data_IF_553800261110
#
_entry.id   IF_553800261110
#
_cell.length_a   1.000
_cell.length_b   1.000
_cell.length_c   1.000
_cell.angle_alpha   90.00
_cell.angle_beta   90.00
_cell.angle_gamma   90.00
#
_symmetry.space_group_name_H-M   'P 1'
#
loop_
_entity.id
_entity.type
_entity.pdbx_description
1 polymer ?
#
# COMPACT_ATOMS: atom_id res chain seq x y z
N UNK A 1 -19.03 0.54 10.84
CA UNK A 1 -17.75 0.60 10.25
C UNK A 1 -16.49 1.69 10.88
N UNK A 2 -15.31 0.81 11.29
CA UNK A 2 -14.64 1.97 11.82
C UNK A 2 -14.08 3.20 10.59
N UNK A 3 -13.31 4.11 11.20
CA UNK A 3 -12.55 5.14 9.75
C UNK A 3 -11.14 4.57 9.75
N UNK A 4 -10.73 3.32 10.03
CA UNK A 4 -9.83 2.42 9.86
C UNK A 4 -9.88 1.54 7.99
N UNK A 5 -11.17 1.26 8.28
CA UNK A 5 -11.75 0.08 7.38
C UNK A 5 -12.78 0.90 6.60
N UNK A 6 -13.36 1.97 6.31
CA UNK A 6 -13.68 2.99 5.39
C UNK A 6 -12.19 3.39 4.54
N UNK A 7 -10.83 3.80 4.88
CA UNK A 7 -10.25 4.25 4.15
C UNK A 7 -9.83 2.60 3.80
N UNK A 8 -9.58 1.76 4.29
CA UNK A 8 -8.93 0.75 3.45
C UNK A 8 -10.10 -0.02 2.33
N UNK A 9 -10.91 0.50 2.36
CA UNK A 9 -11.78 -0.13 1.57
C UNK A 9 -11.91 0.93 0.38
N UNK A 10 -11.86 2.17 0.89
CA UNK A 10 -11.76 3.52 -0.39
C UNK A 10 -10.15 3.10 -1.03
N UNK A 11 -9.44 3.20 -0.27
CA UNK A 11 -8.06 2.19 -1.09
C UNK A 11 -7.89 1.41 -2.31
N UNK A 12 -8.66 -0.08 -1.09
CA UNK A 12 -8.90 -1.20 -2.33
C UNK A 12 -9.72 -0.97 -3.52
N UNK A 13 -11.05 -0.10 -3.53
CA UNK A 13 -11.90 0.37 -4.12
C UNK A 13 -11.25 1.28 -5.60
N UNK A 14 -10.10 2.15 -5.29
CA UNK A 14 -9.46 2.97 -6.57
C UNK A 14 -8.73 1.70 -7.31
N UNK A 15 -8.03 1.07 -6.40
CA UNK A 15 -7.23 0.32 -6.94
C UNK A 15 -7.81 -0.47 -7.47
N UNK A 16 -8.78 -1.56 -7.72
CA UNK A 16 -9.67 -2.05 -8.58
C UNK A 16 -9.90 -1.54 -9.56
N UNK A 17 -10.59 -0.17 -9.25
CA UNK A 17 -10.96 0.70 -10.18
C UNK A 17 -9.82 1.22 -11.52
N UNK A 18 -8.38 1.22 -10.99
CA UNK A 18 -7.39 1.27 -11.91
C UNK A 18 -6.77 0.09 -12.91
N UNK A 19 -7.89 -1.37 -12.49
CA UNK A 19 -7.11 -2.60 -13.33
C UNK A 19 -5.64 -2.80 -12.59
N UNK A 20 -5.48 -2.52 -11.15
CA UNK A 20 -4.39 -3.30 -10.34
C UNK A 20 -4.54 -4.56 -9.93
N UNK A 21 -3.81 -5.20 -9.82
CA UNK A 21 -3.88 -6.19 -8.97
C UNK A 21 -2.75 -6.18 -7.65
N UNK A 22 -3.91 -6.78 -6.40
CA UNK A 22 -3.44 -6.67 -5.17
C UNK A 22 -3.87 -7.65 -4.21
N UNK A 23 -3.27 -8.31 -2.81
CA UNK A 23 -3.75 -8.39 -2.37
C UNK A 23 -3.43 -8.03 -0.67
N UNK A 24 -4.65 -8.01 -0.03
CA UNK A 24 -4.35 -7.54 1.61
C UNK A 24 -3.62 -8.46 2.19
N UNK A 25 -2.64 -8.19 2.59
CA UNK A 25 -1.81 -9.59 4.00
C UNK A 25 -2.44 -9.33 4.88
N UNK A 26 -2.75 -10.54 5.80
CA UNK A 26 -3.30 -10.68 7.09
C UNK A 26 -2.36 -11.48 7.35
N UNK A 27 -1.61 -10.20 9.04
CA UNK A 27 -0.62 -10.48 9.59
C UNK A 27 -0.88 -10.91 10.42
N UNK A 28 -0.64 -11.63 12.05
CA UNK A 28 -0.94 -11.88 13.64
C UNK A 28 -0.76 -13.36 13.33
N UNK A 29 -1.03 -14.24 12.56
CA UNK A 29 -1.05 -15.72 12.71
C UNK A 29 0.50 -16.20 12.74
N UNK A 30 0.40 -17.91 13.27
CA UNK A 30 1.85 -18.29 14.14
C UNK A 30 2.66 -18.15 13.07
N UNK A 31 2.38 -18.38 12.24
CA UNK A 31 3.32 -18.57 10.97
C UNK A 31 3.09 -17.38 10.10
N UNK A 32 2.90 -16.01 10.02
CA UNK A 32 2.92 -14.94 9.21
C UNK A 32 4.27 -14.07 9.71
N UNK A 33 4.46 -13.66 8.88
CA UNK A 33 5.80 -12.37 8.88
C UNK A 33 5.03 -11.44 9.55
N UNK A 34 5.82 -10.92 10.65
CA UNK A 34 5.39 -9.47 11.25
C UNK A 34 5.80 -8.51 10.23
N UNK A 35 5.15 -7.52 10.02
CA UNK A 35 5.87 -5.56 9.92
C UNK A 35 5.72 -5.53 8.17
N UNK A 36 4.75 -6.67 7.77
CA UNK A 36 4.32 -6.86 6.29
C UNK A 36 3.23 -5.82 6.22
N UNK A 37 3.57 -4.81 4.56
CA UNK A 37 2.35 -4.04 4.73
C UNK A 37 0.94 -4.34 4.44
N UNK A 38 0.07 -3.59 4.65
CA UNK A 38 -1.51 -4.15 4.29
C UNK A 38 -1.60 -4.41 3.07
N UNK A 39 -1.25 -3.94 1.88
CA UNK A 39 -1.72 -4.22 0.57
C UNK A 39 -0.38 -4.19 0.02
N UNK A 40 -0.11 -5.55 -1.00
CA UNK A 40 1.46 -5.67 -1.76
C UNK A 40 0.77 -5.47 -3.03
N UNK A 41 0.53 -4.90 -3.92
CA UNK A 41 0.22 -4.74 -5.09
C UNK A 41 1.19 -4.48 -6.18
N UNK A 42 0.60 -5.03 -7.67
CA UNK A 42 0.95 -4.83 -9.01
C UNK A 42 0.06 -3.83 -9.32
N UNK A 43 0.92 -2.85 -9.96
CA UNK A 43 0.50 -1.70 -10.68
C UNK A 43 1.86 -1.40 -12.15
N UNK A 44 0.97 -2.10 -12.96
CA UNK A 44 1.28 -1.66 -14.37
C UNK A 44 3.10 -2.25 -14.40
N UNK A 45 3.31 -3.45 -13.54
CA UNK A 45 5.05 -4.63 -13.67
C UNK A 45 5.57 -3.81 -12.27
N UNK A 46 4.73 -2.54 -11.85
CA UNK A 46 5.90 -2.25 -10.20
C UNK A 46 5.32 -2.52 -9.49
N UNK A 47 5.56 -2.82 -8.01
CA UNK A 47 5.24 -3.67 -6.74
C UNK A 47 5.29 -2.28 -5.98
N UNK A 48 3.86 -2.07 -5.93
CA UNK A 48 4.34 -1.45 -4.74
C UNK A 48 3.08 -1.84 -3.46
N UNK A 49 3.97 -1.11 -2.31
CA UNK A 49 3.53 -1.48 -0.87
C UNK A 49 2.98 -0.85 -0.59
N UNK A 50 1.86 -1.12 0.31
CA UNK A 50 1.28 -0.05 1.09
C UNK A 50 0.68 -0.26 2.79
N UNK A 51 1.42 0.65 3.53
CA UNK A 51 0.88 0.20 4.92
C UNK A 51 -0.46 1.43 5.06
N UNK A 52 -0.98 1.61 5.31
CA UNK A 52 -2.65 1.93 5.71
C UNK A 52 -2.65 2.63 7.34
N UNK A 53 -2.70 3.59 7.46
CA UNK A 53 -2.50 4.08 8.82
C UNK A 53 -3.80 5.08 8.81
N UNK A 54 -4.63 5.08 9.93
CA UNK A 54 -5.42 6.06 10.35
C UNK A 54 -4.95 7.27 10.38
N UNK A 55 -5.76 8.24 10.80
CA UNK A 55 -5.56 9.92 10.95
C UNK A 55 -4.39 10.48 12.04
N UNK A 56 -4.47 9.48 13.06
CA UNK A 56 -3.72 9.55 14.14
C UNK A 56 -2.83 8.27 14.29
N UNK A 57 -2.48 7.52 13.83
CA UNK A 57 -1.95 6.16 13.51
C UNK A 57 -0.39 6.67 13.33
N UNK A 58 0.51 5.30 14.15
CA UNK A 58 1.80 5.34 14.23
C UNK A 58 2.37 4.41 13.13
N UNK A 59 3.80 4.49 12.42
CA UNK A 59 3.81 2.92 11.81
C UNK A 59 4.69 2.79 12.91
N UNK A 60 5.16 1.47 13.25
CA UNK A 60 5.86 0.58 13.86
C UNK A 60 7.13 0.34 13.44
N UNK A 61 8.34 0.40 14.33
CA UNK A 61 9.91 0.31 13.80
C UNK A 61 10.06 -0.58 12.59
N UNK A 62 9.74 -1.90 12.90
CA UNK A 62 9.69 -2.90 12.21
C UNK A 62 8.81 -2.68 10.77
N UNK A 63 7.49 -1.92 10.82
CA UNK A 63 6.69 -1.60 9.63
C UNK A 63 7.64 -0.81 8.83
N UNK A 64 8.79 0.64 9.59
CA UNK A 64 9.71 1.44 8.65
C UNK A 64 10.24 0.62 8.12
N UNK A 65 10.65 -0.59 8.88
CA UNK A 65 11.88 -1.31 8.04
C UNK A 65 11.78 -1.75 7.08
N UNK A 66 10.77 -2.65 6.88
CA UNK A 66 10.25 -3.02 5.59
C UNK A 66 9.92 -2.05 5.00
N UNK A 67 9.18 -0.83 5.04
CA UNK A 67 9.09 -0.08 3.76
C UNK A 67 10.58 0.43 3.22
N UNK A 68 11.23 0.56 3.82
CA UNK A 68 12.52 1.12 3.70
C UNK A 68 13.47 0.17 2.74
N UNK A 69 12.90 -1.17 2.73
CA UNK A 69 14.03 -2.64 2.66
C UNK A 69 13.14 -2.92 1.25
N UNK A 70 11.66 -2.52 0.99
CA UNK A 70 11.00 -2.68 -0.44
C UNK A 70 11.82 -1.38 -1.19
N UNK A 71 11.31 0.01 -0.62
CA UNK A 71 12.37 1.18 -1.69
C UNK A 71 13.28 0.93 -2.13
N UNK A 72 14.62 0.21 -0.99
CA UNK A 72 15.68 -0.04 -1.99
C UNK A 72 15.79 -0.67 -2.86
N UNK A 73 14.93 -1.61 -2.61
CA UNK A 73 15.16 -3.11 -3.31
C UNK A 73 14.12 -2.75 -4.92
N UNK A 74 13.69 -1.81 -4.83
CA UNK A 74 13.15 -1.04 -5.89
C UNK A 74 11.85 -1.00 -6.23
N UNK A 75 10.89 -0.91 -5.26
CA UNK A 75 9.64 -0.97 -5.09
C UNK A 75 9.46 0.65 -4.67
N UNK A 76 8.27 0.47 -4.65
CA UNK A 76 7.37 1.49 -4.48
C UNK A 76 6.67 1.05 -3.18
N UNK A 77 7.33 1.82 -1.61
CA UNK A 77 6.76 1.61 -0.52
C UNK A 77 6.38 2.91 -0.08
N UNK A 78 4.81 3.02 0.50
CA UNK A 78 3.96 3.79 1.00
C UNK A 78 3.43 3.89 2.52
N UNK A 79 3.76 4.66 3.04
CA UNK A 79 3.20 5.13 4.29
C UNK A 79 2.12 5.89 4.25
N UNK A 80 0.52 5.23 4.06
CA UNK A 80 -0.47 5.79 3.32
C UNK A 80 -1.78 6.50 4.73
N UNK A 81 -1.39 8.01 5.13
CA UNK A 81 -2.46 8.20 5.93
C UNK A 81 -3.94 9.43 4.54
N UNK A 82 -4.74 9.06 5.36
CA UNK A 82 -5.85 9.61 4.71
C UNK A 82 -6.06 10.75 3.91
N UNK A 83 -5.25 11.92 4.73
CA UNK A 83 -4.92 13.17 3.79
C UNK A 83 -3.51 12.67 2.28
N UNK A 84 -3.35 11.71 2.49
CA UNK A 84 -2.30 11.64 1.08
C UNK A 84 -3.10 10.88 0.18
N UNK A 85 -4.45 10.56 0.52
CA UNK A 85 -4.88 9.53 -0.77
C UNK A 85 -5.04 10.22 -1.79
N UNK A 86 -4.95 11.90 -2.50
CA UNK A 86 -5.23 12.29 -3.39
C UNK A 86 -3.29 11.90 -4.33
N UNK A 87 -2.45 12.10 -3.38
CA UNK A 87 -1.12 12.36 -4.24
C UNK A 87 -1.26 10.06 -3.99
N UNK A 88 -1.67 9.57 -3.15
CA UNK A 88 -1.91 8.32 -3.34
C UNK A 88 -1.99 8.09 -4.85
N UNK A 89 -3.16 8.22 -5.54
CA UNK A 89 -4.17 8.34 -6.49
C UNK A 89 -3.13 8.53 -8.08
N UNK A 90 -2.50 9.66 -7.39
CA UNK A 90 -1.81 10.09 -8.90
C UNK A 90 -0.09 9.60 -8.85
N UNK A 91 0.30 8.81 -8.14
CA UNK A 91 1.06 7.99 -8.20
C UNK A 91 0.62 6.73 -9.04
N UNK A 92 -0.39 6.18 -9.00
CA UNK A 92 -0.94 4.85 -9.41
C UNK A 92 -1.59 5.00 -10.71
N UNK A 93 -1.90 6.60 -10.82
CA UNK A 93 -2.49 6.98 -12.32
C UNK A 93 -1.11 7.06 -13.06
N UNK A 94 -0.12 7.69 -12.92
CA UNK A 94 1.37 8.27 -13.02
C UNK A 94 2.11 6.71 -13.82
N UNK A 95 1.91 5.56 -12.77
CA UNK A 95 2.40 3.98 -13.06
C UNK A 95 1.55 3.73 -14.12
N UNK A 96 0.29 3.51 -14.21
CA UNK A 96 -0.69 2.91 -14.90
C UNK A 96 -0.54 3.44 -16.57
N UNK A 97 0.09 4.78 -16.44
CA UNK A 97 0.43 5.51 -18.06
C UNK A 97 1.17 5.28 -18.13
N UNK A 98 2.59 4.57 -17.97
CA UNK A 98 3.79 4.39 -18.38
C UNK A 98 3.76 3.33 -19.28
N UNK A 99 4.12 3.22 -20.80
CA UNK A 99 4.58 2.35 -21.73
C UNK A 99 5.08 1.50 -21.00
N UNK A 100 4.85 0.19 -21.14
CA UNK A 100 5.46 -1.09 -21.17
C UNK A 100 6.27 -1.45 -22.24
N UNK A 101 7.28 -1.90 -22.00
CA UNK A 101 8.65 -2.01 -22.98
C UNK A 101 8.61 -3.05 -23.08
#
# INVERSE_FOLDING_TARGET
MTPEKRFENKVKQFLKEQGCWFIKYWGGGRYTKSGIPDLLCCVNGHFVAVELKSENGEAKALQLWTLDKIDQAGGYAILLFPDKFDEFCKLIIDLNTERKV
#
